data_IF_524352612966
#
_entry.id   IF_524352612966
#
_cell.length_a   1.000
_cell.length_b   1.000
_cell.length_c   1.000
_cell.angle_alpha   90.00
_cell.angle_beta   90.00
_cell.angle_gamma   90.00
#
_symmetry.space_group_name_H-M   'P 1'
#
loop_
_entity.id
_entity.type
_entity.pdbx_description
1 polymer ?
#
# COMPACT_ATOMS: atom_id res chain seq x y z
N UNK A 1 18.99 2.44 -5.87
CA UNK A 1 19.68 1.77 -5.61
C UNK A 1 19.59 2.24 -4.14
N UNK A 2 19.60 1.21 -3.23
CA UNK A 2 19.76 1.54 -1.93
C UNK A 2 20.73 2.40 -1.12
N UNK A 3 20.46 2.85 -0.19
CA UNK A 3 21.54 4.14 0.51
C UNK A 3 22.57 3.36 1.82
N UNK A 4 21.50 2.52 2.37
CA UNK A 4 22.45 1.48 3.75
C UNK A 4 22.09 0.44 3.86
N UNK A 5 22.66 -0.41 4.60
CA UNK A 5 21.57 -1.57 4.84
C UNK A 5 22.57 -1.66 6.30
N UNK A 6 21.35 -2.75 7.14
CA UNK A 6 21.73 -3.06 8.40
C UNK A 6 21.17 -4.17 8.76
N UNK A 7 21.69 -5.32 9.47
CA UNK A 7 21.31 -6.65 9.84
C UNK A 7 20.42 -6.38 11.37
N UNK A 8 18.92 -6.80 11.01
CA UNK A 8 18.08 -6.36 11.93
C UNK A 8 17.51 -7.68 12.92
N UNK A 9 18.49 -9.00 12.55
CA UNK A 9 18.23 -9.78 13.53
C UNK A 9 19.54 -10.84 12.67
N UNK A 10 19.51 -12.20 13.44
CA UNK A 10 20.39 -13.36 13.33
C UNK A 10 19.96 -13.45 11.93
N UNK A 11 18.96 -13.39 11.02
CA UNK A 11 18.62 -13.70 9.98
C UNK A 11 17.64 -12.93 8.88
N UNK A 12 17.96 -11.87 9.39
CA UNK A 12 17.61 -10.29 8.28
C UNK A 12 18.30 -9.53 8.48
N UNK A 13 18.11 -8.76 7.16
CA UNK A 13 18.73 -7.57 6.78
C UNK A 13 17.87 -6.39 6.40
N UNK A 14 17.58 -5.50 6.47
CA UNK A 14 16.69 -3.85 6.19
C UNK A 14 17.99 -3.17 5.43
N UNK A 15 17.38 -3.02 4.04
CA UNK A 15 17.63 -2.17 3.11
C UNK A 15 16.67 -1.52 3.01
N UNK A 16 17.64 0.35 3.00
CA UNK A 16 17.31 1.46 3.36
C UNK A 16 17.54 2.46 1.93
N UNK A 17 16.43 2.68 1.43
CA UNK A 17 16.76 3.67 0.15
C UNK A 17 16.71 5.04 0.15
N UNK A 18 16.37 5.54 2.02
CA UNK A 18 16.10 6.60 1.96
C UNK A 18 15.12 7.13 2.95
N UNK A 19 15.00 8.36 3.50
CA UNK A 19 14.47 8.97 4.28
C UNK A 19 12.29 9.20 3.57
N UNK A 20 12.86 9.93 1.97
CA UNK A 20 11.44 9.97 1.18
C UNK A 20 10.70 9.09 1.21
N UNK A 21 9.08 9.17 1.27
CA UNK A 21 8.25 8.30 0.75
C UNK A 21 7.64 8.85 -0.17
N UNK A 22 8.26 8.70 -1.14
CA UNK A 22 7.85 8.77 -2.74
C UNK A 22 7.75 8.14 -3.40
N UNK A 23 7.33 8.24 -5.03
CA UNK A 23 6.97 7.17 -6.08
C UNK A 23 8.21 6.37 -6.59
N UNK A 24 9.35 7.57 -6.86
CA UNK A 24 10.77 6.87 -7.51
C UNK A 24 11.42 6.09 -5.92
N UNK A 25 11.53 6.82 -4.86
CA UNK A 25 11.99 5.97 -3.86
C UNK A 25 11.67 4.48 -3.56
N UNK A 26 9.77 4.50 -3.61
CA UNK A 26 9.14 2.96 -3.45
C UNK A 26 9.34 1.97 -4.80
N UNK A 27 9.50 3.16 -6.17
CA UNK A 27 9.68 2.25 -7.85
C UNK A 27 11.20 1.36 -7.32
N UNK A 28 12.19 1.79 -6.78
CA UNK A 28 13.83 1.35 -6.24
C UNK A 28 12.99 -0.02 -5.50
N UNK A 29 12.43 0.10 -4.00
CA UNK A 29 11.96 -0.86 -3.25
C UNK A 29 11.29 -2.24 -3.72
N UNK A 30 10.43 -1.86 -4.79
CA UNK A 30 9.47 -2.41 -5.94
C UNK A 30 10.37 -3.72 -6.71
N UNK A 31 11.04 -2.49 -7.51
CA UNK A 31 12.41 -3.17 -8.28
C UNK A 31 12.97 -4.02 -7.85
N UNK A 32 13.61 -4.15 -6.50
CA UNK A 32 14.66 -4.79 -6.21
C UNK A 32 13.48 -6.24 -5.35
N UNK A 33 12.17 -5.88 -4.74
CA UNK A 33 11.45 -7.39 -4.05
C UNK A 33 11.05 -7.83 -5.48
N UNK A 34 10.94 -7.50 -6.69
CA UNK A 34 10.22 -8.51 -7.39
C UNK A 34 11.73 -9.13 -8.54
N UNK A 35 12.60 -8.71 -8.23
CA UNK A 35 14.14 -9.12 -8.91
C UNK A 35 14.23 -9.86 -7.89
N UNK A 36 14.58 -10.18 -6.55
CA UNK A 36 14.33 -11.41 -5.76
C UNK A 36 13.48 -12.53 -5.47
N UNK A 37 12.41 -12.04 -5.89
CA UNK A 37 10.88 -13.20 -6.47
C UNK A 37 11.22 -13.68 -7.30
N UNK A 38 11.54 -12.87 -8.61
CA UNK A 38 12.07 -13.47 -9.71
C UNK A 38 13.14 -14.73 -10.11
N UNK A 39 14.08 -14.28 -9.23
CA UNK A 39 14.92 -14.86 -8.95
C UNK A 39 15.08 -16.04 -8.06
N UNK A 40 14.28 -16.34 -7.14
CA UNK A 40 13.39 -17.36 -6.22
C UNK A 40 14.95 -18.21 -5.46
N UNK A 41 15.84 -17.39 -4.69
CA UNK A 41 16.65 -17.95 -4.34
C UNK A 41 16.23 -18.65 -3.04
N UNK A 42 16.55 -20.37 -2.98
CA UNK A 42 16.71 -20.82 -1.91
C UNK A 42 16.45 -20.69 -0.61
N UNK A 43 17.74 -19.72 -0.24
CA UNK A 43 18.06 -19.18 0.78
C UNK A 43 17.11 -18.12 1.40
N UNK A 44 16.31 -17.39 0.69
CA UNK A 44 15.56 -16.44 0.85
C UNK A 44 14.20 -16.87 1.23
N UNK A 45 13.92 -16.64 2.79
CA UNK A 45 12.48 -17.12 3.46
C UNK A 45 11.50 -16.49 3.13
N UNK A 46 11.83 -14.93 3.50
CA UNK A 46 11.06 -13.91 2.81
C UNK A 46 11.62 -12.85 2.68
N UNK A 47 10.76 -11.89 1.79
CA UNK A 47 10.94 -10.40 1.04
C UNK A 47 9.88 -9.67 1.48
N UNK A 48 9.89 -8.39 2.34
CA UNK A 48 8.76 -7.67 2.66
C UNK A 48 9.43 -6.14 2.41
N UNK A 49 8.21 -6.03 1.11
CA UNK A 49 8.45 -4.41 0.76
C UNK A 49 7.94 -3.52 1.80
N UNK A 50 8.06 -1.88 1.98
CA UNK A 50 7.38 -1.19 2.79
C UNK A 50 7.69 0.53 1.99
N UNK A 51 7.47 1.44 1.77
CA UNK A 51 7.51 2.45 1.45
C UNK A 51 8.84 3.06 1.11
N UNK A 52 9.75 2.66 1.84
CA UNK A 52 10.98 3.09 1.89
C UNK A 52 12.28 2.31 2.25
N UNK A 53 11.94 0.79 2.61
CA UNK A 53 12.28 -0.01 3.12
C UNK A 53 12.39 -1.15 2.08
N UNK A 54 12.88 -2.11 1.94
CA UNK A 54 13.32 -3.64 2.21
C UNK A 54 13.82 -4.90 2.89
N UNK A 55 12.87 -5.62 3.60
CA UNK A 55 13.54 -6.68 4.82
C UNK A 55 14.01 -7.83 3.89
N UNK A 56 15.27 -8.59 4.22
CA UNK A 56 15.15 -9.64 3.41
C UNK A 56 15.01 -10.59 4.88
N UNK A 57 14.70 -11.59 4.85
CA UNK A 57 14.64 -12.74 5.89
C UNK A 57 15.36 -13.86 4.94
N UNK A 58 16.57 -14.63 5.72
CA UNK A 58 17.02 -15.56 5.10
C UNK A 58 17.42 -17.13 6.23
N UNK A 59 17.55 -17.78 5.61
CA UNK A 59 18.54 -18.51 6.61
C UNK A 59 19.82 -18.73 6.52
N UNK A 60 20.16 -18.79 7.97
CA UNK A 60 21.48 -18.31 9.04
C UNK A 60 22.15 -19.05 7.88
N UNK A 61 22.32 -20.56 7.54
CA UNK A 61 23.38 -21.10 7.03
C UNK A 61 24.36 -19.97 5.99
N UNK A 62 23.19 -19.37 5.38
CA UNK A 62 23.98 -18.70 3.97
C UNK A 62 24.33 -17.28 4.51
N UNK A 63 24.41 -17.00 5.48
CA UNK A 63 24.34 -15.44 6.07
C UNK A 63 26.19 -14.53 4.96
N UNK A 64 26.31 -15.49 4.12
CA UNK A 64 28.14 -15.10 3.11
C UNK A 64 27.20 -14.88 1.74
N UNK A 65 26.25 -15.72 1.71
CA UNK A 65 25.65 -15.51 0.29
C UNK A 65 24.49 -14.88 0.24
N UNK A 66 24.28 -14.55 1.55
CA UNK A 66 22.98 -13.56 1.44
C UNK A 66 23.85 -12.17 1.46
N UNK A 67 25.03 -11.73 2.19
CA UNK A 67 25.86 -10.48 1.80
C UNK A 67 26.38 -10.16 0.46
N UNK A 68 26.64 -11.31 -0.23
CA UNK A 68 27.16 -10.95 -1.52
C UNK A 68 26.11 -11.09 -2.43
N UNK A 69 24.83 -11.04 -2.42
CA UNK A 69 23.75 -10.49 -2.54
C UNK A 69 23.16 -9.63 -2.30
N UNK A 70 23.19 -8.82 -1.65
CA UNK A 70 22.94 -7.34 -0.87
C UNK A 70 24.35 -6.18 -1.93
N UNK A 71 25.60 -6.55 -1.91
CA UNK A 71 26.10 -6.00 -2.30
C UNK A 71 25.74 -6.02 -4.17
N UNK A 72 25.75 -7.12 -4.84
CA UNK A 72 25.48 -7.17 -5.85
C UNK A 72 23.87 -6.43 -6.24
N UNK A 73 23.31 -6.06 -5.10
CA UNK A 73 21.83 -5.61 -5.51
C UNK A 73 22.30 -4.03 -5.58
N UNK A 74 23.29 -3.66 -4.98
CA UNK A 74 23.72 -2.14 -5.05
C UNK A 74 24.23 -2.25 -6.68
N UNK A 75 24.54 -2.93 -7.55
CA UNK A 75 24.60 -2.96 -8.90
C UNK A 75 23.35 -2.68 -9.84
N UNK A 76 22.55 -3.11 -9.29
CA UNK A 76 20.88 -2.94 -10.06
C UNK A 76 20.24 -1.74 -9.89
N UNK A 77 20.39 -0.90 -11.20
CA UNK A 77 19.89 -0.07 -11.27
C UNK A 77 18.38 0.49 -11.67
N UNK A 78 17.93 -0.64 -12.37
CA UNK A 78 16.48 -0.49 -12.61
C UNK A 78 16.02 -2.00 -12.93
N UNK A 79 15.30 -2.29 -12.49
CA UNK A 79 14.97 -3.69 -12.81
C UNK A 79 12.77 -3.61 -13.72
N UNK A 80 13.11 -3.42 -14.76
CA UNK A 80 12.58 -3.31 -15.90
C UNK A 80 10.85 -3.76 -16.27
N UNK A 81 11.53 -4.86 -15.44
CA UNK A 81 10.69 -6.63 -16.29
C UNK A 81 9.55 -6.16 -14.29
N UNK A 82 8.74 -5.25 -14.39
CA UNK A 82 7.58 -4.92 -13.09
C UNK A 82 6.37 -5.48 -13.66
N UNK A 83 6.03 -6.64 -13.91
CA UNK A 83 4.42 -7.34 -13.94
C UNK A 83 3.72 -6.40 -13.12
N UNK A 84 3.01 -4.94 -13.58
CA UNK A 84 2.05 -4.47 -12.98
C UNK A 84 0.81 -4.58 -13.36
N UNK A 85 -0.50 -4.94 -12.46
CA UNK A 85 -1.84 -5.03 -12.82
C UNK A 85 -2.18 -3.12 -12.40
N UNK A 86 -2.82 -3.42 -13.44
CA UNK A 86 -4.11 -1.94 -12.57
C UNK A 86 -5.17 -2.82 -12.76
N UNK A 87 -5.94 -2.28 -11.36
CA UNK A 87 -6.70 -2.67 -11.00
C UNK A 87 -7.98 -1.51 -10.83
N UNK A 88 -8.62 -1.60 -11.21
CA UNK A 88 -10.31 -0.39 -11.45
C UNK A 88 -11.11 -1.15 -10.19
N UNK A 89 -11.17 -0.24 -8.89
CA UNK A 89 -12.31 -0.30 -7.94
C UNK A 89 -12.82 0.36 -7.89
N UNK A 90 -14.32 -0.37 -7.77
CA UNK A 90 -15.45 0.49 -7.43
C UNK A 90 -15.86 0.99 -5.94
N UNK A 91 -16.12 2.78 -5.98
CA UNK A 91 -15.73 3.13 -4.48
C UNK A 91 -17.75 4.04 -4.64
N UNK A 92 -18.28 3.70 -3.29
CA UNK A 92 -19.26 4.52 -3.20
C UNK A 92 -18.38 5.65 -1.95
N UNK A 93 -18.95 6.54 -2.30
CA UNK A 93 -18.61 8.12 -1.44
C UNK A 93 -19.90 8.78 -0.63
N UNK A 94 -20.52 7.97 -0.64
CA UNK A 94 -22.20 8.29 0.38
C UNK A 94 -21.91 8.58 1.52
N UNK A 95 -22.13 9.86 2.12
CA UNK A 95 -21.98 10.11 3.80
C UNK A 95 -22.24 9.12 4.67
N UNK A 96 -22.92 8.03 4.54
CA UNK A 96 -23.18 7.39 5.07
C UNK A 96 -21.64 6.01 5.67
N UNK A 97 -20.97 6.45 4.44
CA UNK A 97 -19.48 5.62 4.66
C UNK A 97 -18.45 6.51 4.59
N UNK A 98 -19.08 7.89 4.08
CA UNK A 98 -17.97 8.83 4.31
C UNK A 98 -17.60 9.49 5.29
N UNK A 99 -17.74 9.06 6.54
CA UNK A 99 -17.89 9.67 8.29
C UNK A 99 -16.75 11.02 8.46
N UNK A 100 -15.73 11.28 7.83
CA UNK A 100 -14.90 11.81 7.78
C UNK A 100 -14.76 12.90 6.62
N UNK A 101 -15.57 12.87 6.02
CA UNK A 101 -15.09 14.04 4.31
C UNK A 101 -15.61 15.50 4.95
N UNK A 102 -15.78 16.12 5.88
CA UNK A 102 -15.10 17.19 6.63
C UNK A 102 -13.84 17.33 6.94
N UNK A 103 -13.07 16.34 7.09
CA UNK A 103 -11.77 16.09 7.72
C UNK A 103 -11.49 16.87 6.34
N UNK A 104 -11.85 16.00 5.43
CA UNK A 104 -11.20 15.94 4.19
C UNK A 104 -11.14 17.68 3.57
N UNK A 105 -12.38 18.08 3.40
CA UNK A 105 -12.52 19.30 2.92
C UNK A 105 -11.64 20.42 3.55
N UNK A 106 -12.05 20.26 4.94
CA UNK A 106 -11.04 21.13 5.60
C UNK A 106 -9.25 20.94 5.68
N UNK A 107 -8.83 20.52 5.81
CA UNK A 107 -7.72 19.41 5.26
C UNK A 107 -7.24 20.15 3.77
N UNK A 108 -7.85 19.65 2.85
CA UNK A 108 -6.97 19.66 1.35
C UNK A 108 -8.14 21.09 0.59
N UNK A 109 -8.91 21.71 1.80
CA UNK A 109 -9.74 23.13 0.84
C UNK A 109 -10.03 23.22 -0.28
N UNK A 110 -10.98 22.17 -0.40
CA UNK A 110 -11.40 21.50 -1.25
C UNK A 110 -13.44 21.26 -1.00
N UNK A 111 -14.32 21.05 -1.70
CA UNK A 111 -15.53 20.57 -1.40
C UNK A 111 -15.61 18.56 -1.71
N UNK A 112 -16.73 18.03 -1.22
CA UNK A 112 -15.93 16.64 -0.88
C UNK A 112 -16.22 16.07 -2.67
N UNK A 113 -17.04 16.66 -3.86
CA UNK A 113 -17.27 16.29 -4.58
C UNK A 113 -15.95 16.19 -5.87
N UNK A 114 -15.43 17.65 -5.32
CA UNK A 114 -14.12 18.02 -6.42
C UNK A 114 -13.41 16.89 -5.91
N UNK A 115 -13.04 16.48 -3.93
CA UNK A 115 -12.10 15.38 -3.66
C UNK A 115 -12.50 14.18 -3.96
N UNK A 116 -13.50 13.67 -4.43
CA UNK A 116 -14.22 12.36 -4.89
C UNK A 116 -13.74 12.59 -6.77
N UNK A 117 -13.69 13.75 -7.35
CA UNK A 117 -12.92 13.78 -8.82
C UNK A 117 -11.61 13.71 -9.17
N UNK A 118 -10.56 14.28 -7.52
CA UNK A 118 -9.32 14.30 -7.36
C UNK A 118 -9.08 12.83 -6.91
N UNK A 119 -9.56 11.97 -5.92
CA UNK A 119 -9.13 10.78 -5.58
C UNK A 119 -9.62 9.86 -6.85
N UNK A 120 -10.52 9.57 -7.66
CA UNK A 120 -11.10 8.75 -8.37
C UNK A 120 -9.95 9.04 -9.70
N UNK A 121 -10.08 10.28 -10.03
CA UNK A 121 -8.41 10.39 -10.90
C UNK A 121 -7.20 9.67 -10.89
N UNK A 122 -6.96 9.86 -9.50
CA UNK A 122 -5.74 9.61 -9.15
C UNK A 122 -5.42 7.75 -9.33
N UNK A 123 -4.14 7.77 -10.02
CA UNK A 123 -3.46 6.49 -10.41
C UNK A 123 -2.59 6.75 -9.05
N UNK A 124 -2.96 5.51 -7.80
CA UNK A 124 -2.18 5.31 -6.52
C UNK A 124 -1.23 3.62 -7.23
N UNK A 125 -0.50 3.80 -6.45
CA UNK A 125 0.51 2.24 -6.84
C UNK A 125 0.51 1.96 -5.58
N UNK A 126 0.62 0.78 -5.36
CA UNK A 126 0.27 -0.27 -4.15
C UNK A 126 1.92 -0.08 -3.81
N UNK A 127 1.96 0.64 -2.62
CA UNK A 127 3.49 0.87 -2.20
C UNK A 127 3.98 -0.52 -0.90
N UNK A 128 2.70 -0.70 -0.22
CA UNK A 128 3.08 -2.54 0.07
C UNK A 128 1.83 -2.83 1.18
N UNK A 129 1.46 -3.96 1.18
CA UNK A 129 0.72 -4.60 1.99
C UNK A 129 1.00 -4.61 3.11
N UNK A 130 0.33 -4.16 4.29
CA UNK A 130 0.99 -4.05 5.54
C UNK A 130 -0.30 -4.33 6.91
N UNK A 131 -0.21 -4.23 8.11
CA UNK A 131 -1.03 -4.11 9.27
C UNK A 131 -1.72 -5.01 9.94
N UNK A 132 -2.61 -5.42 7.94
CA UNK A 132 -3.49 -6.87 8.11
C UNK A 132 -3.41 -7.46 7.01
N UNK A 133 -3.55 -8.76 6.75
CA UNK A 133 -3.64 -9.48 5.63
C UNK A 133 -4.42 -8.76 4.34
N UNK A 134 -3.68 -8.42 3.57
CA UNK A 134 -4.42 -7.59 2.36
C UNK A 134 -4.75 -5.94 2.04
N UNK A 135 -4.41 -5.23 3.76
CA UNK A 135 -4.48 -3.98 3.35
C UNK A 135 -3.79 -3.34 2.46
N UNK A 136 -3.82 -2.63 1.49
CA UNK A 136 -3.15 -2.22 0.80
C UNK A 136 -2.41 -0.56 1.39
N UNK A 137 -1.21 0.03 1.03
CA UNK A 137 -1.17 1.16 1.01
C UNK A 137 -0.53 1.82 0.21
N UNK A 138 -1.54 2.94 -0.54
CA UNK A 138 -1.90 3.17 -1.80
C UNK A 138 -1.10 4.68 -1.92
N UNK A 139 -0.07 5.20 -2.14
CA UNK A 139 0.22 6.50 -2.44
C UNK A 139 0.74 6.59 -4.34
N UNK A 140 0.10 8.04 -4.29
CA UNK A 140 0.40 8.82 -3.47
C UNK A 140 -0.81 10.37 -4.01
N UNK A 141 -2.06 10.83 -3.02
CA UNK A 141 -2.05 11.81 -3.30
C UNK A 141 -1.54 12.92 -3.57
N UNK A 142 -1.49 13.67 -4.83
CA UNK A 142 -1.05 15.02 -5.02
C UNK A 142 -1.34 16.61 -4.45
N UNK A 143 -1.28 16.40 -2.88
CA UNK A 143 -1.63 17.09 -2.37
C UNK A 143 -0.60 17.99 -1.55
N UNK A 144 -0.23 19.25 -1.21
CA UNK A 144 0.68 19.62 -0.49
C UNK A 144 0.29 19.76 1.02
N UNK A 145 -1.04 19.59 1.65
CA UNK A 145 -1.45 19.49 3.07
C UNK A 145 -1.97 18.47 3.52
N UNK A 146 -1.63 18.53 4.84
CA UNK A 146 -1.63 17.03 5.85
C UNK A 146 -2.97 17.07 6.53
N UNK A 147 -3.50 15.90 6.47
CA UNK A 147 -4.41 15.18 6.59
C UNK A 147 -4.35 13.81 8.01
N UNK A 148 -3.79 14.69 9.47
CA UNK A 148 -4.22 13.70 10.27
C UNK A 148 -4.46 12.33 10.40
N UNK A 149 -3.91 11.56 10.95
CA UNK A 149 -5.05 10.72 11.85
C UNK A 149 -6.07 11.26 13.14
N UNK A 150 -7.12 10.26 12.91
CA UNK A 150 -7.66 10.37 13.98
C UNK A 150 -7.20 10.55 15.18
N UNK A 151 -7.82 11.64 16.36
CA UNK A 151 -6.73 12.03 17.38
C UNK A 151 -7.40 10.35 18.37
N UNK A 152 -8.44 10.20 18.27
CA UNK A 152 -9.31 9.13 18.56
C UNK A 152 -9.62 7.79 18.16
N UNK A 153 -8.75 7.26 17.49
CA UNK A 153 -8.81 6.17 16.55
C UNK A 153 -10.28 5.00 17.14
N UNK A 154 -10.88 5.03 15.88
CA UNK A 154 -12.24 3.84 15.94
C UNK A 154 -12.23 2.57 16.36
N UNK A 155 -12.97 2.45 17.46
CA UNK A 155 -12.73 0.72 17.75
C UNK A 155 -12.87 -0.27 17.00
N UNK A 156 -13.73 0.09 15.83
CA UNK A 156 -14.37 -0.66 14.63
C UNK A 156 -14.44 0.03 13.80
N UNK A 157 -13.69 -0.20 12.53
CA UNK A 157 -14.14 0.17 10.87
C UNK A 157 -14.53 -0.74 10.24
N UNK A 158 -15.62 -0.57 9.62
CA UNK A 158 -16.03 -1.73 8.71
C UNK A 158 -15.30 -2.86 7.86
N UNK A 159 -15.21 -3.87 7.13
CA UNK A 159 -14.81 -4.44 6.14
C UNK A 159 -15.02 -3.50 4.76
N UNK A 160 -13.73 -3.36 4.01
CA UNK A 160 -14.39 -2.39 2.65
C UNK A 160 -14.06 -0.76 2.46
N UNK A 161 -14.02 -0.31 4.17
CA UNK A 161 -13.51 1.73 4.33
C UNK A 161 -12.66 1.87 3.73
N UNK A 162 -12.78 2.24 3.33
CA UNK A 162 -11.50 3.68 2.44
C UNK A 162 -11.55 4.61 3.44
N UNK A 163 -9.73 4.60 3.49
CA UNK A 163 -9.49 5.56 4.06
C UNK A 163 -8.41 6.80 4.03
N UNK A 164 -8.42 7.59 4.16
CA UNK A 164 -7.26 8.71 3.63
C UNK A 164 -6.46 9.35 5.40
N UNK A 165 -5.06 9.48 5.10
CA UNK A 165 -4.02 10.47 5.84
C UNK A 165 -2.97 10.57 4.93
N UNK A 166 -3.27 12.31 5.10
CA UNK A 166 -1.87 12.85 4.59
C UNK A 166 -2.24 12.48 3.08
N UNK A 167 -1.17 12.33 2.29
CA UNK A 167 -1.11 11.76 0.91
C UNK A 167 -1.35 10.22 0.68
N UNK A 168 -1.51 9.13 1.86
CA UNK A 168 -1.89 8.06 1.41
C UNK A 168 -3.30 7.68 1.51
N UNK A 169 -3.72 6.53 0.45
CA UNK A 169 -4.90 5.76 1.13
C UNK A 169 -4.65 4.62 1.17
N UNK A 170 -6.09 3.68 1.66
CA UNK A 170 -5.51 2.45 2.62
C UNK A 170 -7.11 2.24 1.82
N UNK A 171 -7.48 0.66 2.12
CA UNK A 171 -8.68 -0.16 1.89
C UNK A 171 -8.61 -1.09 3.29
N UNK A 172 -9.30 -1.17 4.20
CA UNK A 172 -9.90 -2.46 5.04
C UNK A 172 -10.41 -3.36 4.43
N UNK A 173 -9.40 -4.43 4.31
CA UNK A 173 -10.01 -5.96 3.93
C UNK A 173 -10.81 -6.40 5.20
N UNK A 174 -10.88 -6.48 6.12
CA UNK A 174 -11.38 -6.47 7.64
C UNK A 174 -12.14 -5.82 8.19
N UNK A 175 -13.02 -6.22 9.40
CA UNK A 175 -13.37 -5.27 10.60
C UNK A 175 -12.08 -4.98 11.38
N UNK A 176 -11.89 -3.71 11.34
CA UNK A 176 -10.93 -3.84 12.55
C UNK A 176 -10.90 -2.04 13.26
N UNK A 177 -10.17 -2.03 14.40
CA UNK A 177 -9.82 -1.22 14.22
C UNK A 177 -8.57 0.12 13.88
N UNK A 178 -9.29 1.69 13.69
CA UNK A 178 -8.11 2.38 13.32
C UNK A 178 -8.32 3.79 13.36
N UNK A 179 -7.56 4.74 13.06
CA UNK A 179 -7.65 5.89 12.81
C UNK A 179 -7.69 6.92 11.55
N UNK A 180 -7.83 6.27 10.46
CA UNK A 180 -7.57 6.70 9.21
C UNK A 180 -9.54 7.71 8.84
N UNK A 181 -9.37 8.85 8.29
CA UNK A 181 -10.05 9.16 7.94
C UNK A 181 -10.90 8.84 6.92
N UNK A 182 -12.04 8.41 7.10
CA UNK A 182 -12.89 7.45 6.26
C UNK A 182 -13.91 8.26 5.31
N UNK A 183 -13.75 8.24 4.09
CA UNK A 183 -14.10 9.02 2.81
C UNK A 183 -15.19 8.03 1.80
N UNK A 184 -15.17 6.56 2.11
CA UNK A 184 -16.01 5.95 1.83
C UNK A 184 -16.14 4.55 1.44
N UNK A 185 -16.55 3.68 1.14
CA UNK A 185 -16.58 2.02 1.11
C UNK A 185 -16.57 1.03 -0.01
N UNK A 186 -15.90 -0.01 -0.32
CA UNK A 186 -16.10 -0.45 -1.71
C UNK A 186 -16.32 -2.33 -1.23
N UNK A 187 -16.57 -2.79 -2.44
CA UNK A 187 -16.87 -4.20 -1.86
C UNK A 187 -16.21 -5.39 -2.92
N UNK A 188 -14.73 -4.41 -3.53
CA UNK A 188 -14.10 -5.32 -3.76
C UNK A 188 -13.34 -5.90 -2.69
N UNK A 189 -12.97 -7.61 -3.21
CA UNK A 189 -12.03 -8.19 -1.68
C UNK A 189 -11.26 -8.41 -2.09
N UNK A 190 -10.18 -7.84 -0.79
CA UNK A 190 -8.58 -7.75 -0.68
C UNK A 190 -7.76 -8.94 -0.79
N UNK A 191 -8.81 -9.87 -0.37
CA UNK A 191 -7.96 -10.86 0.23
C UNK A 191 -8.62 -12.16 -0.06
N UNK A 192 -7.85 -13.10 -1.04
CA UNK A 192 -8.46 -14.68 -1.05
C UNK A 192 -8.31 -15.30 0.23
N UNK A 193 -9.17 -15.85 1.06
CA UNK A 193 -9.21 -16.84 1.98
C UNK A 193 -8.81 -17.92 1.43
N UNK A 194 -9.35 -18.88 0.46
CA UNK A 194 -8.88 -19.76 -0.39
C UNK A 194 -7.31 -20.25 -1.01
N UNK A 195 -6.91 -19.36 -0.90
CA UNK A 195 -5.46 -19.17 -1.55
C UNK A 195 -4.92 -18.47 -0.53
N UNK A 196 -5.03 -18.19 0.74
CA UNK A 196 -4.22 -17.21 1.70
C UNK A 196 -3.57 -16.35 1.07
N UNK A 197 -3.83 -15.52 -0.05
CA UNK A 197 -3.07 -14.62 -0.55
C UNK A 197 -3.88 -13.02 -0.92
N UNK A 198 -3.11 -12.22 -0.86
CA UNK A 198 -3.54 -10.60 -1.22
C UNK A 198 -4.01 -10.84 -2.35
N UNK A 199 -5.31 -9.82 -3.15
CA UNK A 199 -5.58 -9.57 -4.73
C UNK A 199 -4.98 -8.49 -5.10
N UNK A 200 -4.59 -7.42 -4.23
CA UNK A 200 -3.33 -6.41 -4.51
C UNK A 200 -1.84 -6.99 -4.19
N UNK A 201 -0.78 -6.48 -4.75
CA UNK A 201 0.47 -7.12 -4.45
C UNK A 201 0.90 -5.52 -4.84
N UNK A 202 2.55 -5.58 -4.01
CA UNK A 202 2.89 -4.09 -4.07
C UNK A 202 4.09 -4.23 -5.46
N UNK A 203 3.51 -2.94 -6.10
CA UNK A 203 4.17 -2.39 -7.08
C UNK A 203 2.79 -2.69 -8.05
N UNK A 204 1.64 -3.27 -8.07
CA UNK A 204 0.22 -3.20 -8.59
C UNK A 204 -0.26 -1.36 -8.49
N UNK A 205 -0.89 -1.37 -8.96
CA UNK A 205 -1.79 0.37 -9.66
C UNK A 205 -3.00 0.07 -9.69
N UNK A 206 -3.78 1.08 -8.94
CA UNK A 206 -5.31 0.97 -8.62
C UNK A 206 -5.68 2.41 -9.05
N UNK A 207 -6.65 2.13 -9.56
CA UNK A 207 -7.60 3.65 -10.09
C UNK A 207 -9.44 2.81 -9.35
N UNK A 208 -9.64 4.10 -8.69
CA UNK A 208 -11.28 4.34 -8.20
C UNK A 208 -12.15 4.80 -9.11
N UNK A 209 -13.41 4.23 -9.18
CA UNK A 209 -14.37 4.43 -10.07
C UNK A 209 -15.84 4.74 -8.85
N UNK A 210 -16.20 6.01 -8.94
CA UNK A 210 -17.13 6.29 -8.07
C UNK A 210 -18.07 6.04 -8.86
N UNK A 211 -19.12 5.47 -7.64
CA UNK A 211 -20.32 4.66 -8.07
C UNK A 211 -21.45 5.52 -7.27
N UNK A 212 -22.98 5.02 -7.38
CA UNK A 212 -23.73 5.50 -6.55
C UNK A 212 -23.98 4.28 -5.43
N UNK A 213 -25.02 4.61 -4.13
CA UNK A 213 -25.04 4.30 -3.27
C UNK A 213 -26.06 3.20 -3.60
N UNK A 214 -27.14 3.01 -4.67
CA UNK A 214 -28.08 2.29 -5.25
C UNK A 214 -26.98 0.91 -5.96
N UNK A 215 -26.08 1.18 -6.97
CA UNK A 215 -25.39 0.71 -7.10
C UNK A 215 -24.37 -0.20 -6.93
N UNK A 216 -23.75 -0.07 -5.18
CA UNK A 216 -23.10 -0.25 -4.28
C UNK A 216 -23.51 -1.71 -3.83
N UNK A 217 -24.86 -1.38 -3.17
CA UNK A 217 -25.66 -2.10 -2.20
C UNK A 217 -26.12 -3.53 -3.60
N UNK A 218 -26.22 -2.96 -4.69
CA UNK A 218 -26.63 -4.06 -5.85
C UNK A 218 -25.40 -5.16 -6.34
N UNK A 219 -24.24 -4.54 -5.87
CA UNK A 219 -22.91 -5.45 -6.06
C UNK A 219 -22.39 -5.79 -4.91
N UNK A 220 -22.95 -5.84 -3.33
CA UNK A 220 -22.48 -6.63 -2.47
C UNK A 220 -23.91 -7.79 -2.29
N UNK A 221 -24.70 -8.21 -3.28
CA UNK A 221 -25.64 -8.53 -3.46
C UNK A 221 -24.99 -10.25 -4.29
#
# INVERSE_FOLDING_TARGET
MFITYQQTSEQSYLLDYGEDINFNTNKKVISHFKYLLKKNYKYILNVVPSFNKLLIVFDIEFKKDIENLIKKLKSIKDYDEIDSIQHLISICYDEEYALDYKNVENAFSMDFDEFINFHSSTIFNVFMIGFMPGLPFLGLLSVNKSLPRLENPRISIPAGSVGVVDNLSVIYPNQSSGGWNLIGKTSFNLFNKNTNKPTLNPGDSVKFKSISKKEFIENEE
#
